data_IF_160034945748
#
_entry.id   IF_160034945748
#
_cell.length_a   1.000
_cell.length_b   1.000
_cell.length_c   1.000
_cell.angle_alpha   90.00
_cell.angle_beta   90.00
_cell.angle_gamma   90.00
#
_symmetry.space_group_name_H-M   'P 1'
#
loop_
_entity.id
_entity.type
_entity.pdbx_description
1 polymer ?
#
# COMPACT_ATOMS: atom_id res chain seq x y z
N UNK A 1 4.99 -25.35 8.50
CA UNK A 1 5.82 -26.36 7.50
C UNK A 1 6.85 -26.83 8.24
N UNK A 2 8.07 -27.98 7.78
CA UNK A 2 8.96 -27.98 8.75
C UNK A 2 9.90 -28.42 7.39
N UNK A 3 10.70 -27.23 7.93
CA UNK A 3 12.55 -26.71 7.11
C UNK A 3 13.14 -28.11 7.54
N UNK A 4 14.09 -28.24 6.65
CA UNK A 4 15.55 -29.67 7.05
C UNK A 4 16.47 -28.70 6.90
N UNK A 5 16.68 -27.21 7.42
CA UNK A 5 17.91 -26.89 7.25
C UNK A 5 17.62 -25.00 7.47
N UNK A 6 19.02 -24.71 8.13
CA UNK A 6 18.65 -23.01 8.36
C UNK A 6 18.98 -22.22 7.32
N UNK A 7 19.37 -23.08 6.11
CA UNK A 7 19.29 -21.76 4.55
C UNK A 7 17.57 -22.40 3.67
N UNK A 8 17.12 -23.33 4.15
CA UNK A 8 15.35 -23.42 3.90
C UNK A 8 14.69 -22.33 4.17
N UNK A 9 14.51 -22.28 5.81
CA UNK A 9 14.17 -21.25 6.28
C UNK A 9 14.41 -19.81 5.79
N UNK A 10 15.75 -19.80 5.90
CA UNK A 10 16.25 -18.44 5.08
C UNK A 10 15.59 -18.48 3.96
N UNK A 11 16.04 -18.98 2.98
CA UNK A 11 15.27 -18.92 1.53
C UNK A 11 13.68 -18.67 1.60
N UNK A 12 13.00 -19.29 2.22
CA UNK A 12 11.33 -19.01 2.60
C UNK A 12 10.93 -17.80 3.13
N UNK A 13 12.14 -17.32 3.79
CA UNK A 13 11.83 -16.40 4.40
C UNK A 13 12.36 -14.95 3.70
N UNK A 14 13.23 -14.91 2.97
CA UNK A 14 13.40 -14.33 1.78
C UNK A 14 12.61 -14.17 0.44
N UNK A 15 11.88 -15.40 0.10
CA UNK A 15 10.56 -15.12 -0.84
C UNK A 15 9.43 -14.31 -0.16
N UNK A 16 9.33 -14.91 1.16
CA UNK A 16 8.02 -14.11 1.76
C UNK A 16 8.34 -13.06 1.77
N UNK A 17 9.45 -12.50 2.23
CA UNK A 17 9.62 -10.40 2.32
C UNK A 17 9.89 -9.96 0.90
N UNK A 18 10.23 -10.30 -0.09
CA UNK A 18 10.33 -10.03 -1.13
C UNK A 18 9.05 -9.81 -2.02
N UNK A 19 7.83 -10.93 -1.76
CA UNK A 19 6.74 -10.68 -2.27
C UNK A 19 5.90 -9.82 -1.28
N UNK A 20 5.71 -9.73 0.20
CA UNK A 20 4.92 -8.89 0.71
C UNK A 20 5.63 -7.22 0.41
N UNK A 21 7.23 -6.64 0.31
CA UNK A 21 7.23 -5.67 -0.03
C UNK A 21 7.17 -5.03 -1.16
N UNK A 22 7.32 -6.27 -2.27
CA UNK A 22 6.56 -6.03 -3.84
C UNK A 22 4.75 -5.36 -3.46
N UNK A 23 4.14 -6.00 -3.01
CA UNK A 23 2.85 -6.10 -2.77
C UNK A 23 2.86 -4.30 -2.29
N UNK A 24 3.22 -3.89 -1.56
CA UNK A 24 3.59 -2.58 -0.84
C UNK A 24 3.70 -1.72 -1.48
N UNK A 25 4.92 -2.06 -2.45
CA UNK A 25 5.44 -0.80 -3.58
C UNK A 25 4.55 -0.88 -5.25
N UNK A 26 4.18 -1.63 -5.40
CA UNK A 26 2.79 -2.18 -6.01
C UNK A 26 1.42 -1.13 -6.02
N UNK A 27 1.27 -0.93 -4.03
CA UNK A 27 0.15 -0.22 -3.52
C UNK A 27 0.49 1.17 -3.50
N UNK A 28 1.62 1.60 -3.06
CA UNK A 28 2.09 2.94 -3.39
C UNK A 28 1.35 3.22 -4.57
N UNK A 29 2.52 2.71 -5.47
CA UNK A 29 2.46 2.95 -7.32
C UNK A 29 1.14 3.24 -7.69
N UNK A 30 -0.14 2.20 -7.23
CA UNK A 30 -1.37 2.29 -7.70
C UNK A 30 -1.95 3.69 -7.33
N UNK A 31 -1.74 3.67 -5.60
CA UNK A 31 -2.34 5.08 -5.16
C UNK A 31 -1.84 6.35 -5.80
N UNK A 32 -0.82 6.60 -5.79
CA UNK A 32 0.01 7.73 -6.46
C UNK A 32 -0.41 7.75 -8.06
N UNK A 33 -0.54 6.70 -9.20
CA UNK A 33 -1.12 6.93 -9.97
C UNK A 33 -2.95 6.96 -10.33
N UNK A 34 -3.55 6.47 -9.01
CA UNK A 34 -5.05 6.73 -9.00
C UNK A 34 -4.95 8.54 -8.85
N UNK A 35 -4.47 8.78 -7.78
CA UNK A 35 -4.54 10.37 -7.63
C UNK A 35 -4.17 11.44 -8.68
N UNK A 36 -2.86 10.78 -9.31
CA UNK A 36 -2.75 11.81 -10.10
C UNK A 36 -3.50 12.06 -11.39
N UNK A 37 -4.71 10.30 -11.85
CA UNK A 37 -5.43 10.77 -12.23
C UNK A 37 -6.86 11.57 -12.49
N UNK A 38 -7.21 10.65 -11.07
CA UNK A 38 -8.45 11.77 -10.81
C UNK A 38 -8.12 13.35 -10.61
N UNK A 39 -6.92 13.79 -10.48
CA UNK A 39 -6.88 15.28 -10.62
C UNK A 39 -6.75 15.54 -11.87
N UNK A 40 -6.07 15.42 -12.80
CA UNK A 40 -5.78 15.64 -14.37
C UNK A 40 -7.31 15.41 -14.94
N UNK A 41 -8.31 14.64 -14.62
CA UNK A 41 -9.76 14.79 -14.47
C UNK A 41 -10.52 15.43 -13.90
N UNK A 42 -10.35 16.17 -12.90
CA UNK A 42 -10.62 17.26 -12.21
C UNK A 42 -10.48 18.61 -12.67
N UNK A 43 -9.10 18.94 -13.23
CA UNK A 43 -8.63 20.23 -14.20
C UNK A 43 -9.42 19.96 -15.44
N UNK A 44 -9.16 18.90 -15.98
CA UNK A 44 -10.45 18.81 -17.34
C UNK A 44 -11.47 19.29 -17.36
N UNK A 45 -12.40 18.59 -16.26
CA UNK A 45 -13.75 18.99 -16.24
C UNK A 45 -14.01 20.26 -15.64
N UNK A 46 -13.57 20.73 -15.16
CA UNK A 46 -13.49 22.45 -14.27
C UNK A 46 -12.81 23.40 -16.07
N UNK A 47 -12.08 23.02 -16.85
CA UNK A 47 -11.56 23.64 -18.28
C UNK A 47 -12.73 23.48 -19.06
N UNK A 48 -13.63 22.67 -18.95
CA UNK A 48 -14.45 22.06 -19.95
C UNK A 48 -15.96 22.96 -19.26
N UNK A 49 -16.36 23.15 -18.26
CA UNK A 49 -17.24 23.78 -17.35
C UNK A 49 -16.82 25.20 -17.84
N UNK A 50 -15.59 25.87 -17.66
CA UNK A 50 -15.46 27.42 -17.36
C UNK A 50 -15.59 27.61 -18.96
N UNK A 51 -14.94 26.78 -20.03
CA UNK A 51 -15.28 26.77 -21.28
C UNK A 51 -16.97 27.45 -21.56
N UNK A 52 -18.03 26.60 -21.13
CA UNK A 52 -19.26 26.41 -20.94
C UNK A 52 -20.09 27.66 -20.06
N UNK A 53 -19.38 28.29 -19.30
CA UNK A 53 -19.43 29.29 -18.78
C UNK A 53 -20.50 28.63 -17.56
N UNK A 54 -20.16 27.78 -17.04
CA UNK A 54 -21.07 27.09 -16.24
C UNK A 54 -20.15 26.66 -14.70
N UNK A 55 -18.38 27.07 -14.57
CA UNK A 55 -17.78 26.56 -13.35
C UNK A 55 -17.98 27.88 -12.14
N UNK A 56 -19.09 28.94 -12.67
CA UNK A 56 -18.90 29.35 -11.61
C UNK A 56 -20.35 29.53 -10.99
N UNK A 57 -21.16 28.12 -11.04
CA UNK A 57 -22.55 28.08 -10.80
C UNK A 57 -22.17 27.56 -9.66
N UNK A 58 -23.22 28.04 -9.01
CA UNK A 58 -23.08 26.91 -7.20
C UNK A 58 -23.05 26.03 -7.57
N UNK A 59 -24.14 24.88 -8.08
CA UNK A 59 -24.08 23.98 -7.11
C UNK A 59 -23.24 22.99 -8.48
N UNK A 60 -22.93 23.05 -9.36
CA UNK A 60 -21.48 22.88 -10.13
C UNK A 60 -20.56 22.37 -9.21
N UNK A 61 -19.68 24.20 -8.21
CA UNK A 61 -18.82 23.92 -7.51
C UNK A 61 -19.20 23.26 -6.52
N UNK A 62 -20.26 23.26 -6.09
CA UNK A 62 -20.74 22.65 -4.58
C UNK A 62 -20.60 20.71 -4.95
N UNK A 63 -20.79 20.58 -6.17
CA UNK A 63 -20.82 18.93 -6.33
C UNK A 63 -19.13 18.49 -7.04
N UNK A 64 -18.37 19.46 -7.45
CA UNK A 64 -16.82 19.63 -8.17
C UNK A 64 -16.43 19.34 -6.40
N UNK A 65 -16.81 20.35 -5.64
CA UNK A 65 -15.73 20.16 -4.48
C UNK A 65 -16.56 18.78 -3.56
N UNK A 66 -17.62 18.44 -3.69
CA UNK A 66 -17.95 17.01 -3.42
C UNK A 66 -17.55 16.13 -3.28
N UNK A 67 -16.62 15.59 -4.99
CA UNK A 67 -15.95 14.66 -5.77
C UNK A 67 -14.62 15.10 -5.19
N UNK A 68 -14.72 16.03 -5.48
CA UNK A 68 -12.69 16.20 -5.01
C UNK A 68 -12.40 16.17 -3.07
N UNK A 69 -13.56 16.36 -2.07
CA UNK A 69 -13.56 15.32 -0.76
C UNK A 69 -13.70 13.98 -0.71
N UNK A 70 -14.59 13.37 -1.69
CA UNK A 70 -14.51 12.09 -1.87
C UNK A 70 -13.08 11.03 -1.97
N UNK A 71 -12.79 11.53 -3.45
CA UNK A 71 -11.36 11.63 -3.45
C UNK A 71 -10.56 11.62 -2.52
N UNK A 72 -9.82 12.84 -2.13
CA UNK A 72 -8.64 12.90 -1.06
C UNK A 72 -9.33 11.63 0.55
N UNK A 73 -10.72 11.77 0.38
CA UNK A 73 -11.31 10.90 1.89
C UNK A 73 -10.51 9.12 1.07
N UNK A 74 -10.87 8.77 0.18
CA UNK A 74 -10.86 7.33 -1.09
C UNK A 74 -8.88 7.55 -0.49
N UNK A 75 -8.17 7.96 -1.41
CA UNK A 75 -6.49 8.60 -1.07
C UNK A 75 -6.22 8.26 0.36
N UNK A 76 -6.77 9.06 1.47
CA UNK A 76 -6.40 8.95 2.83
C UNK A 76 -6.44 7.61 3.27
N UNK A 77 -7.51 6.94 2.89
CA UNK A 77 -8.15 5.72 3.42
C UNK A 77 -7.29 4.26 2.58
N UNK A 78 -6.65 4.63 1.06
CA UNK A 78 -5.74 3.68 0.72
C UNK A 78 -4.58 3.88 0.93
N UNK A 79 -3.82 5.06 1.82
CA UNK A 79 -2.82 5.30 2.38
C UNK A 79 -2.79 4.28 4.14
N UNK A 80 -3.92 4.68 4.65
CA UNK A 80 -4.03 4.16 6.25
C UNK A 80 -3.40 2.36 5.74
N UNK A 81 -3.94 1.79 4.99
CA UNK A 81 -4.03 0.38 4.31
C UNK A 81 -2.61 0.35 4.29
N UNK A 82 -1.64 0.85 3.54
CA UNK A 82 -0.93 0.29 3.08
C UNK A 82 0.10 0.82 3.85
N UNK A 83 0.45 1.69 5.25
CA UNK A 83 0.50 1.54 6.71
C UNK A 83 0.44 0.74 7.65
N UNK A 84 -1.07 0.15 7.40
CA UNK A 84 -1.04 -1.15 8.28
C UNK A 84 -0.20 -2.66 7.29
N UNK A 85 -0.43 -2.75 6.16
CA UNK A 85 0.87 -3.35 4.99
C UNK A 85 1.95 -3.13 5.91
N UNK A 86 2.44 -2.01 5.72
CA UNK A 86 4.30 -1.91 6.30
C UNK A 86 4.70 -2.32 7.45
N UNK A 87 3.14 -2.20 8.40
CA UNK A 87 3.21 -2.51 10.07
C UNK A 87 3.23 -4.36 9.98
N UNK A 88 2.27 -4.88 9.70
CA UNK A 88 2.28 -6.24 9.55
C UNK A 88 3.64 -6.72 8.55
N UNK A 89 3.99 -6.12 7.81
CA UNK A 89 5.77 -6.38 7.25
C UNK A 89 6.82 -6.36 7.91
N UNK A 90 6.58 -5.68 9.29
CA UNK A 90 7.55 -5.60 10.28
C UNK A 90 7.03 -6.73 11.19
N UNK A 91 5.91 -6.71 11.49
CA UNK A 91 5.59 -7.68 12.45
C UNK A 91 6.24 -9.40 12.13
N UNK A 92 6.13 -9.01 10.41
CA UNK A 92 6.34 -10.57 9.73
C UNK A 92 7.90 -10.37 10.08
N UNK A 93 8.82 -9.53 10.11
CA UNK A 93 10.08 -9.62 10.19
C UNK A 93 10.83 -10.08 11.54
N UNK A 94 10.03 -9.22 12.75
CA UNK A 94 10.06 -9.85 14.24
C UNK A 94 9.98 -11.01 14.28
N UNK A 95 8.78 -11.95 13.73
CA UNK A 95 8.35 -13.11 13.65
C UNK A 95 9.68 -14.11 13.28
N UNK A 96 10.35 -13.99 11.93
CA UNK A 96 10.97 -14.43 10.79
C UNK A 96 12.80 -14.78 11.91
N UNK A 97 12.86 -13.68 12.14
CA UNK A 97 14.08 -13.36 13.64
C UNK A 97 13.98 -14.44 14.37
N UNK A 98 12.87 -14.51 15.39
CA UNK A 98 12.43 -15.44 16.78
C UNK A 98 12.79 -16.44 16.01
N UNK A 99 11.76 -17.02 14.74
CA UNK A 99 11.70 -18.41 14.31
C UNK A 99 13.40 -19.07 13.77
N UNK A 100 13.88 -18.15 13.34
CA UNK A 100 15.72 -18.29 12.72
C UNK A 100 16.55 -18.02 14.33
N UNK A 101 16.29 -17.88 15.63
CA UNK A 101 17.19 -17.91 16.91
C UNK A 101 16.63 -19.41 17.52
N UNK A 102 15.31 -19.45 17.39
CA UNK A 102 14.68 -20.65 18.14
C UNK A 102 14.79 -22.06 17.01
N UNK A 103 15.40 -22.06 15.59
CA UNK A 103 16.15 -23.03 14.85
C UNK A 103 17.69 -23.39 15.25
N UNK A 104 17.94 -22.02 15.09
CA UNK A 104 19.65 -22.49 15.61
C UNK A 104 19.73 -23.09 17.30
N UNK A 105 19.10 -22.98 18.17
CA UNK A 105 18.86 -22.96 19.72
C UNK A 105 18.15 -24.83 19.31
N UNK A 106 17.35 -25.16 18.30
CA UNK A 106 17.29 -26.13 18.23
C UNK A 106 18.07 -27.50 17.70
N UNK A 107 19.05 -26.82 16.91
CA UNK A 107 19.93 -27.56 16.19
C UNK A 107 21.09 -27.59 17.46
N UNK A 108 21.13 -26.95 18.33
CA UNK A 108 21.76 -26.98 19.39
C UNK A 108 22.09 -27.76 20.23
N UNK A 109 20.96 -28.21 20.07
CA UNK A 109 20.93 -28.96 20.97
C UNK A 109 20.43 -30.08 20.96
N UNK A 110 20.48 -30.99 20.06
CA UNK A 110 20.19 -32.10 19.42
C UNK A 110 22.00 -32.35 18.94
N UNK A 111 22.71 -31.58 18.85
CA UNK A 111 24.26 -32.52 18.96
C UNK A 111 24.69 -32.59 20.23
#
# INVERSE_FOLDING_TARGET
>A
MTYRSLGELEDAQDQIRATAQRRIELADEYVAHYRSRIHLVQESFYELSARQGIADDPGFRAELQRISDLTDQTVRSAGHRIAELEEDYEAMMRQHALERDSFIEEQRREE
#
